data_IF_833041823756
#
_entry.id   IF_833041823756
#
_cell.length_a   1.000
_cell.length_b   1.000
_cell.length_c   1.000
_cell.angle_alpha   90.00
_cell.angle_beta   90.00
_cell.angle_gamma   90.00
#
_symmetry.space_group_name_H-M   'P 1'
#
loop_
_entity.id
_entity.type
_entity.pdbx_description
1 polymer ?
#
# COMPACT_ATOMS: atom_id res chain seq x y z
N UNK A 1 8.11 -55.89 -10.20
CA UNK A 1 8.22 -54.63 -9.20
C UNK A 1 7.99 -53.22 -9.87
N UNK A 2 7.24 -52.43 -9.95
CA UNK A 2 6.97 -50.94 -10.33
C UNK A 2 7.79 -50.07 -9.31
N UNK A 3 9.03 -49.56 -9.43
CA UNK A 3 9.30 -48.82 -8.29
C UNK A 3 8.97 -47.68 -8.94
N UNK A 4 8.37 -46.82 -8.68
CA UNK A 4 7.62 -45.60 -9.59
C UNK A 4 8.88 -44.68 -8.64
N UNK A 5 9.92 -44.35 -9.64
CA UNK A 5 10.82 -43.48 -9.40
C UNK A 5 9.96 -42.39 -9.02
N UNK A 6 9.98 -41.67 -7.90
CA UNK A 6 9.15 -40.01 -8.07
C UNK A 6 10.14 -39.45 -9.47
N UNK A 7 9.75 -38.49 -10.19
CA UNK A 7 11.03 -38.54 -11.19
C UNK A 7 12.05 -37.61 -10.80
N UNK A 8 13.00 -37.43 -10.71
CA UNK A 8 14.00 -36.65 -9.96
C UNK A 8 13.60 -35.07 -10.04
N UNK A 9 13.38 -34.80 -11.74
CA UNK A 9 12.75 -33.89 -11.91
C UNK A 9 11.35 -32.87 -11.46
N UNK A 10 10.32 -33.88 -10.59
CA UNK A 10 9.55 -33.08 -9.54
C UNK A 10 10.08 -33.45 -8.18
N UNK A 11 11.47 -33.50 -7.96
CA UNK A 11 11.57 -33.46 -6.72
C UNK A 11 11.60 -31.95 -6.00
N UNK A 12 11.44 -32.06 -4.67
CA UNK A 12 11.53 -30.22 -4.54
C UNK A 12 12.26 -29.61 -4.41
N UNK A 13 13.73 -30.28 -4.45
CA UNK A 13 15.36 -29.29 -4.47
C UNK A 13 14.97 -28.85 -5.99
N UNK A 14 14.96 -30.18 -6.91
CA UNK A 14 15.05 -29.52 -8.49
C UNK A 14 14.24 -28.34 -8.81
N UNK A 15 12.50 -28.63 -8.30
CA UNK A 15 11.70 -27.63 -8.86
C UNK A 15 12.56 -26.05 -7.96
N UNK A 16 12.46 -26.25 -6.40
CA UNK A 16 12.90 -25.17 -5.98
C UNK A 16 14.33 -24.33 -6.58
N UNK A 17 14.80 -25.03 -7.07
CA UNK A 17 16.54 -24.63 -8.17
C UNK A 17 15.97 -24.25 -9.35
N UNK A 18 15.16 -24.61 -9.76
CA UNK A 18 14.23 -24.22 -11.58
C UNK A 18 13.49 -22.92 -10.92
N UNK A 19 12.97 -22.50 -9.90
CA UNK A 19 12.18 -21.18 -9.60
C UNK A 19 13.53 -20.25 -8.92
N UNK A 20 14.63 -21.00 -8.16
CA UNK A 20 15.29 -19.45 -8.20
C UNK A 20 16.25 -18.97 -9.26
N UNK A 21 16.40 -19.90 -10.36
CA UNK A 21 17.10 -19.52 -11.48
C UNK A 21 16.26 -18.30 -11.91
N UNK A 22 14.85 -19.16 -12.34
CA UNK A 22 13.68 -18.13 -12.68
C UNK A 22 13.51 -16.56 -12.03
N UNK A 23 14.00 -16.85 -10.94
CA UNK A 23 13.82 -15.48 -10.31
C UNK A 23 14.79 -14.49 -10.39
N UNK A 24 15.80 -15.09 -10.41
CA UNK A 24 17.51 -14.42 -10.57
C UNK A 24 17.32 -13.76 -12.14
N UNK A 25 16.93 -15.02 -13.21
CA UNK A 25 16.97 -14.43 -14.78
C UNK A 25 16.07 -13.20 -14.35
N UNK A 26 14.73 -13.22 -14.00
CA UNK A 26 13.42 -12.28 -14.07
C UNK A 26 13.93 -11.01 -13.48
N UNK A 27 14.91 -11.47 -12.64
CA UNK A 27 15.17 -10.01 -11.37
C UNK A 27 16.50 -9.15 -12.34
N UNK A 28 16.99 -9.53 -13.17
CA UNK A 28 18.12 -9.27 -13.96
C UNK A 28 17.29 -8.69 -15.06
N UNK A 29 16.79 -9.46 -16.01
CA UNK A 29 16.20 -8.84 -17.17
C UNK A 29 14.91 -8.28 -17.35
N UNK A 30 14.20 -8.07 -16.29
CA UNK A 30 13.22 -7.04 -16.18
C UNK A 30 13.08 -6.45 -14.86
N UNK A 31 13.86 -6.29 -13.97
CA UNK A 31 13.95 -5.59 -12.57
C UNK A 31 12.93 -5.93 -11.89
N UNK A 32 12.33 -7.18 -12.09
CA UNK A 32 11.14 -7.49 -11.24
C UNK A 32 11.46 -9.05 -10.43
N UNK A 33 11.02 -8.70 -9.04
CA UNK A 33 11.24 -9.64 -8.06
C UNK A 33 9.78 -10.74 -7.98
N UNK A 34 10.25 -11.72 -8.55
CA UNK A 34 8.87 -12.82 -8.15
C UNK A 34 8.64 -13.01 -6.93
N UNK A 35 9.95 -13.15 -5.84
CA UNK A 35 9.30 -13.68 -4.40
C UNK A 35 8.95 -12.91 -3.81
N UNK A 36 9.32 -11.74 -3.89
CA UNK A 36 8.40 -10.96 -3.50
C UNK A 36 7.35 -10.27 -3.73
N UNK A 37 7.01 -10.47 -4.73
CA UNK A 37 5.82 -9.87 -5.40
C UNK A 37 4.62 -10.97 -5.83
N UNK A 38 4.89 -12.58 -5.07
CA UNK A 38 3.86 -13.22 -5.21
C UNK A 38 3.27 -13.53 -5.87
N UNK A 39 3.31 -13.32 -7.10
CA UNK A 39 2.16 -13.49 -8.37
C UNK A 39 2.00 -14.50 -8.77
N UNK A 40 0.29 -14.83 -8.68
CA UNK A 40 -0.54 -16.39 -8.48
C UNK A 40 -0.46 -16.75 -9.86
N UNK A 41 -0.32 -15.96 -10.96
CA UNK A 41 -0.50 -16.04 -12.50
C UNK A 41 0.93 -16.61 -12.83
N UNK A 42 1.95 -16.62 -12.21
CA UNK A 42 3.24 -16.96 -12.68
C UNK A 42 3.84 -18.15 -11.76
N UNK A 43 2.95 -18.28 -10.53
CA UNK A 43 3.13 -19.66 -9.43
C UNK A 43 2.77 -20.57 -10.55
N UNK A 44 1.34 -20.33 -10.88
CA UNK A 44 0.35 -21.57 -11.27
C UNK A 44 1.03 -21.94 -12.22
N UNK A 45 1.28 -20.78 -14.03
CA UNK A 45 1.62 -21.39 -14.91
C UNK A 45 3.25 -22.10 -14.58
N UNK A 46 4.15 -21.53 -13.91
CA UNK A 46 5.41 -22.51 -13.77
C UNK A 46 4.85 -23.86 -12.74
N UNK A 47 3.80 -24.20 -12.47
CA UNK A 47 3.17 -25.48 -11.33
C UNK A 47 2.80 -26.13 -12.98
N UNK A 48 2.00 -25.48 -13.95
CA UNK A 48 1.11 -26.28 -14.79
C UNK A 48 2.39 -26.89 -15.68
N UNK A 49 3.36 -25.74 -16.04
CA UNK A 49 4.76 -26.29 -16.81
C UNK A 49 5.44 -27.52 -16.66
N UNK A 50 6.01 -27.53 -15.27
CA UNK A 50 6.77 -28.79 -14.56
C UNK A 50 5.38 -29.96 -14.96
N UNK A 51 4.29 -29.78 -14.54
CA UNK A 51 3.77 -31.10 -14.65
C UNK A 51 3.17 -31.54 -15.97
N UNK A 52 3.15 -30.35 -17.32
CA UNK A 52 3.29 -30.92 -18.80
C UNK A 52 4.33 -31.29 -19.08
N UNK A 53 5.28 -30.65 -18.81
CA UNK A 53 7.02 -31.42 -18.76
C UNK A 53 6.97 -32.96 -18.09
N UNK A 54 6.70 -32.71 -16.87
CA UNK A 54 6.52 -34.27 -16.36
C UNK A 54 5.80 -35.46 -16.70
N UNK A 55 4.87 -35.01 -17.10
CA UNK A 55 3.32 -35.68 -18.18
C UNK A 55 4.47 -36.08 -19.43
N UNK A 56 5.25 -35.26 -19.77
CA UNK A 56 5.75 -35.73 -21.04
C UNK A 56 7.18 -36.12 -21.03
N UNK A 57 7.87 -36.59 -20.27
CA UNK A 57 9.02 -36.39 -19.65
C UNK A 57 10.01 -37.63 -20.51
N UNK A 58 9.41 -38.63 -21.25
CA UNK A 58 9.85 -39.52 -22.44
C UNK A 58 10.12 -39.02 -23.48
N UNK A 59 10.08 -37.65 -23.54
CA UNK A 59 10.73 -37.14 -24.53
C UNK A 59 11.83 -36.21 -24.66
N UNK A 60 12.19 -36.27 -23.23
CA UNK A 60 13.30 -35.51 -23.15
C UNK A 60 14.47 -36.45 -22.73
N UNK A 61 15.87 -35.99 -23.20
CA UNK A 61 17.14 -37.15 -22.75
C UNK A 61 17.53 -36.99 -21.42
N UNK A 62 17.06 -36.05 -20.51
CA UNK A 62 17.86 -35.27 -19.26
C UNK A 62 16.92 -34.83 -18.25
N UNK A 63 17.42 -34.38 -17.18
CA UNK A 63 16.33 -33.51 -16.49
C UNK A 63 17.07 -32.46 -16.29
N UNK A 64 18.11 -31.94 -17.03
CA UNK A 64 18.56 -30.69 -17.37
C UNK A 64 18.07 -29.92 -18.21
N UNK A 65 17.20 -30.83 -19.26
CA UNK A 65 16.86 -30.52 -20.48
C UNK A 65 15.51 -29.59 -20.18
N UNK A 66 14.91 -30.61 -19.81
CA UNK A 66 13.33 -30.43 -18.90
C UNK A 66 13.48 -29.46 -18.21
N UNK A 67 14.50 -28.94 -17.45
CA UNK A 67 15.13 -27.99 -16.56
C UNK A 67 14.91 -26.70 -17.72
N UNK A 68 15.74 -26.81 -18.68
CA UNK A 68 15.65 -25.57 -19.70
C UNK A 68 14.58 -25.22 -19.83
N UNK A 69 13.45 -26.28 -20.96
CA UNK A 69 12.39 -26.34 -21.26
C UNK A 69 11.64 -25.64 -20.35
N UNK A 70 11.59 -25.60 -18.93
CA UNK A 70 10.93 -25.17 -18.11
C UNK A 70 10.67 -23.93 -18.03
N UNK A 71 12.17 -23.41 -17.85
CA UNK A 71 12.65 -21.96 -17.43
C UNK A 71 12.60 -21.28 -18.63
N UNK A 72 12.55 -21.88 -19.86
CA UNK A 72 12.60 -21.19 -21.33
C UNK A 72 10.83 -20.64 -21.66
N UNK A 73 10.18 -21.48 -21.21
CA UNK A 73 8.62 -21.35 -21.18
C UNK A 73 7.96 -20.27 -20.22
N UNK A 74 8.65 -20.38 -19.37
CA UNK A 74 8.21 -19.47 -17.89
C UNK A 74 8.87 -17.90 -18.33
N UNK A 75 10.17 -17.94 -18.92
CA UNK A 75 10.42 -17.22 -18.90
C UNK A 75 9.88 -16.28 -20.40
N UNK A 76 9.56 -16.78 -21.52
CA UNK A 76 8.74 -16.13 -22.99
C UNK A 76 7.39 -16.17 -22.14
N UNK A 77 6.91 -16.75 -21.12
CA UNK A 77 5.42 -16.22 -20.59
C UNK A 77 5.49 -14.90 -19.54
N UNK A 78 6.72 -14.33 -19.00
CA UNK A 78 7.04 -13.33 -18.37
C UNK A 78 6.72 -12.50 -19.08
N UNK A 79 7.77 -12.43 -20.22
CA UNK A 79 8.58 -11.37 -21.16
C UNK A 79 7.00 -11.18 -21.67
N UNK A 80 5.92 -11.82 -22.54
CA UNK A 80 5.07 -11.51 -23.10
C UNK A 80 3.72 -10.78 -22.19
N UNK A 81 4.04 -10.89 -20.71
CA UNK A 81 3.04 -11.04 -19.46
C UNK A 81 3.91 -9.61 -18.99
N UNK A 82 4.61 -9.00 -18.99
CA UNK A 82 5.28 -8.46 -18.08
C UNK A 82 4.90 -7.17 -17.51
N UNK A 83 4.45 -6.37 -18.54
CA UNK A 83 3.84 -5.05 -18.00
C UNK A 83 2.07 -4.95 -17.33
N UNK A 84 1.96 -6.44 -17.28
CA UNK A 84 0.53 -6.90 -16.50
C UNK A 84 0.85 -7.13 -14.86
N UNK A 85 2.27 -7.98 -15.16
CA UNK A 85 2.97 -8.49 -13.76
C UNK A 85 3.32 -7.26 -13.45
N UNK A 86 4.18 -6.56 -13.54
CA UNK A 86 4.62 -5.16 -12.45
C UNK A 86 3.65 -4.68 -11.98
N UNK A 87 3.72 -4.60 -10.79
CA UNK A 87 2.96 -3.81 -9.93
C UNK A 87 2.56 -2.61 -10.88
N UNK A 88 1.51 -1.58 -10.83
CA UNK A 88 1.47 -0.75 -11.25
C UNK A 88 2.29 0.58 -10.00
N UNK A 89 2.63 1.10 -11.40
CA UNK A 89 3.53 2.30 -10.29
C UNK A 89 2.65 3.28 -9.70
N UNK A 90 3.34 3.83 -8.43
CA UNK A 90 2.07 4.62 -7.92
C UNK A 90 1.71 6.07 -8.74
N UNK A 91 2.05 5.82 -9.84
CA UNK A 91 1.50 7.20 -10.94
C UNK A 91 0.20 6.07 -11.82
N UNK A 92 0.57 5.20 -12.42
CA UNK A 92 -0.16 4.07 -12.71
C UNK A 92 -1.65 3.74 -12.13
N UNK A 93 -1.28 3.55 -10.39
CA UNK A 93 -2.55 3.52 -9.55
C UNK A 93 -3.13 4.89 -9.66
N UNK A 94 -2.88 5.85 -9.77
CA UNK A 94 -2.95 7.40 -9.40
C UNK A 94 -4.06 7.39 -10.70
N UNK A 95 -3.57 7.05 -12.18
CA UNK A 95 -4.13 7.18 -13.12
C UNK A 95 -5.28 6.35 -13.34
N UNK A 96 -5.08 4.78 -12.49
CA UNK A 96 -6.35 4.40 -12.70
C UNK A 96 -7.22 5.00 -11.53
N UNK A 97 -7.07 4.83 -10.90
CA UNK A 97 -8.01 5.79 -9.46
C UNK A 97 -8.56 7.13 -10.25
N UNK A 98 -7.57 7.86 -10.80
CA UNK A 98 -8.35 9.53 -11.25
C UNK A 98 -9.09 8.80 -12.83
N UNK A 99 -8.74 8.18 -13.73
CA UNK A 99 -9.86 7.44 -14.77
C UNK A 99 -11.17 6.76 -14.01
N UNK A 100 -11.19 5.82 -13.13
CA UNK A 100 -12.37 5.27 -12.65
C UNK A 100 -13.16 6.67 -11.97
N UNK A 101 -12.99 7.31 -10.94
CA UNK A 101 -13.53 8.61 -10.34
C UNK A 101 -14.19 9.77 -11.49
N UNK A 102 -12.95 9.87 -12.79
CA UNK A 102 -13.63 10.22 -14.16
C UNK A 102 -15.19 9.73 -14.59
N UNK A 103 -14.89 8.19 -14.75
CA UNK A 103 -16.11 7.60 -15.54
C UNK A 103 -16.91 7.95 -14.24
N UNK A 104 -17.12 7.61 -12.91
CA UNK A 104 -18.29 7.39 -12.22
C UNK A 104 -19.07 8.76 -11.99
N UNK A 105 -18.11 10.22 -12.10
CA UNK A 105 -18.62 11.59 -12.27
C UNK A 105 -19.18 11.38 -13.80
N UNK A 106 -18.78 10.90 -14.69
CA UNK A 106 -19.28 11.25 -16.08
C UNK A 106 -20.56 10.77 -15.93
N UNK A 107 -20.91 9.60 -15.34
CA UNK A 107 -21.95 8.32 -15.29
C UNK A 107 -23.03 9.41 -14.18
N UNK A 108 -22.83 9.99 -13.53
CA UNK A 108 -23.41 10.72 -12.45
C UNK A 108 -24.24 11.86 -13.44
N UNK A 109 -23.07 12.61 -14.35
CA UNK A 109 -23.71 14.16 -14.62
C UNK A 109 -24.70 13.72 -16.06
N UNK A 110 -24.02 12.85 -16.56
CA UNK A 110 -25.06 11.99 -18.12
C UNK A 110 -26.22 10.73 -17.58
N UNK A 111 -26.33 11.01 -16.67
CA UNK A 111 -27.91 10.34 -16.02
C UNK A 111 -29.03 10.56 -16.92
N UNK A 112 -29.02 9.36 -17.81
CA UNK A 112 -31.16 9.68 -18.49
C UNK A 112 -31.75 10.26 -17.87
N UNK A 113 -32.29 11.52 -18.39
CA UNK A 113 -33.53 12.21 -17.54
C UNK A 113 -34.46 11.61 -17.35
N UNK A 114 -35.12 11.30 -15.77
CA UNK A 114 -36.01 10.21 -15.52
C UNK A 114 -37.31 10.34 -16.18
N UNK A 115 -37.94 9.84 -16.85
CA UNK A 115 -39.03 9.65 -17.45
C UNK A 115 -40.03 11.04 -16.68
N UNK A 116 -40.39 11.94 -17.67
CA UNK A 116 -41.78 12.61 -17.05
C UNK A 116 -42.50 12.28 -16.40
N UNK A 117 -42.39 12.69 -14.97
CA UNK A 117 -43.61 11.93 -14.21
C UNK A 117 -45.11 12.94 -14.62
N UNK A 118 -46.17 11.88 -15.59
CA UNK A 118 -47.25 12.14 -15.41
C UNK A 118 -48.19 12.37 -15.01
N UNK A 119 -48.46 13.48 -14.21
CA UNK A 119 -49.72 13.75 -12.62
C UNK A 119 -51.05 13.56 -13.05
N UNK A 120 -51.28 13.18 -14.49
CA UNK A 120 -52.64 13.40 -15.17
C UNK A 120 -53.47 11.63 -14.59
N UNK A 121 -54.54 12.10 -14.22
CA UNK A 121 -55.01 10.65 -13.16
C UNK A 121 -55.59 9.61 -14.32
N UNK A 122 -54.51 8.94 -14.72
CA UNK A 122 -54.83 7.91 -15.59
C UNK A 122 -56.27 6.87 -14.90
N UNK A 123 -57.38 7.64 -15.56
CA UNK A 123 -58.56 6.62 -15.57
C UNK A 123 -58.93 4.48 -16.17
N UNK A 124 -57.27 4.46 -16.42
CA UNK A 124 -56.79 2.80 -16.90
C UNK A 124 -56.52 2.37 -15.42
N UNK A 125 -56.42 2.85 -14.28
CA UNK A 125 -55.98 1.99 -12.75
C UNK A 125 -56.85 0.95 -13.03
N UNK A 126 -56.86 -0.22 -13.39
CA UNK A 126 -57.40 -1.75 -13.24
C UNK A 126 -57.38 -1.87 -11.67
N UNK A 127 -58.27 -2.17 -11.03
CA UNK A 127 -58.29 -2.47 -9.80
C UNK A 127 -56.96 -3.46 -8.96
N UNK A 128 -56.42 -1.99 -8.14
CA UNK A 128 -54.66 -2.43 -7.39
C UNK A 128 -55.11 -4.11 -7.50
N UNK A 129 -54.22 -5.09 -7.70
CA UNK A 129 -54.06 -6.42 -7.81
C UNK A 129 -54.12 -6.84 -6.14
N UNK A 130 -55.04 -6.99 -5.72
CA UNK A 130 -54.98 -7.29 -4.29
C UNK A 130 -53.74 -7.91 -4.25
N UNK A 131 -53.56 -9.09 -5.21
CA UNK A 131 -52.90 -10.19 -4.60
C UNK A 131 -51.30 -9.27 -4.94
N UNK A 132 -51.08 -8.25 -4.88
CA UNK A 132 -49.77 -7.98 -5.16
C UNK A 132 -49.87 -7.23 -4.20
N UNK A 133 -50.64 -6.33 -3.54
CA UNK A 133 -50.76 -5.47 -2.39
C UNK A 133 -50.43 -6.51 -1.05
N UNK A 134 -51.15 -7.84 -1.14
CA UNK A 134 -51.06 -8.65 0.09
C UNK A 134 -49.80 -9.38 -0.51
N UNK A 135 -48.98 -9.48 -1.30
CA UNK A 135 -47.84 -10.39 -1.31
C UNK A 135 -46.82 -9.17 -0.93
N UNK A 136 -46.93 -7.48 -1.21
CA UNK A 136 -46.21 -6.38 -0.72
C UNK A 136 -45.99 -6.38 0.38
N UNK A 137 -47.56 -6.52 1.42
CA UNK A 137 -47.81 -6.27 2.26
C UNK A 137 -47.07 -7.78 3.40
N UNK A 138 -47.08 -8.74 2.90
CA UNK A 138 -46.32 -10.52 3.40
C UNK A 138 -44.98 -9.78 3.43
N UNK A 139 -44.25 -9.55 2.44
CA UNK A 139 -42.68 -8.99 2.21
C UNK A 139 -42.37 -8.27 3.35
N UNK A 140 -43.78 -7.05 3.12
CA UNK A 140 -42.83 -6.26 4.42
C UNK A 140 -43.19 -6.57 5.60
N UNK A 141 -43.83 -7.41 6.21
CA UNK A 141 -44.24 -7.76 7.09
C UNK A 141 -43.03 -9.01 7.65
N UNK A 142 -42.43 -9.72 6.88
CA UNK A 142 -41.69 -10.44 6.59
C UNK A 142 -39.62 -9.80 7.02
N UNK A 143 -40.00 -8.74 6.17
CA UNK A 143 -38.49 -7.99 6.56
C UNK A 143 -38.74 -7.05 8.21
N UNK A 144 -39.93 -6.39 8.52
CA UNK A 144 -40.22 -5.78 9.66
C UNK A 144 -39.78 -6.90 10.55
N UNK A 145 -40.25 -8.33 10.58
CA UNK A 145 -39.82 -9.42 11.61
C UNK A 145 -38.77 -9.95 11.92
N UNK A 146 -37.86 -10.01 10.39
CA UNK A 146 -36.52 -10.28 10.43
C UNK A 146 -35.58 -9.03 11.14
N UNK A 147 -36.04 -7.87 10.69
CA UNK A 147 -35.58 -6.51 11.48
C UNK A 147 -35.51 -6.82 13.19
N UNK A 148 -36.54 -6.77 13.09
CA UNK A 148 -36.86 -6.93 14.99
C UNK A 148 -35.91 -8.08 15.50
N UNK A 149 -36.44 -9.32 15.06
CA UNK A 149 -35.59 -10.32 15.38
C UNK A 149 -34.19 -10.06 15.33
N UNK A 150 -33.74 -9.56 14.61
CA UNK A 150 -32.11 -8.85 14.44
C UNK A 150 -31.99 -8.01 15.66
N UNK A 151 -32.72 -6.73 16.17
CA UNK A 151 -32.94 -6.07 17.71
C UNK A 151 -33.45 -6.72 18.50
N UNK A 152 -33.55 -7.80 18.81
CA UNK A 152 -34.07 -8.89 19.90
C UNK A 152 -32.84 -9.29 20.34
N UNK A 153 -31.91 -9.07 20.18
CA UNK A 153 -30.44 -9.59 20.49
C UNK A 153 -29.66 -8.55 21.52
N UNK A 154 -29.71 -8.85 22.79
CA UNK A 154 -29.11 -8.68 24.00
C UNK A 154 -27.89 -7.30 23.90
N UNK A 155 -27.47 -6.73 22.65
CA UNK A 155 -26.55 -5.92 22.71
C UNK A 155 -26.67 -4.58 22.87
N UNK A 156 -28.07 -3.88 22.07
CA UNK A 156 -29.26 -2.62 22.53
C UNK A 156 -29.32 -2.94 23.85
N UNK A 157 -30.28 -3.90 24.44
CA UNK A 157 -30.18 -4.20 25.89
C UNK A 157 -29.11 -3.67 26.90
N UNK A 158 -28.05 -4.25 26.94
CA UNK A 158 -26.58 -4.33 27.07
C UNK A 158 -26.42 -3.04 27.39
N UNK A 159 -26.52 -2.29 25.92
CA UNK A 159 -25.84 -0.66 25.41
C UNK A 159 -26.96 0.49 27.05
N UNK A 160 -28.14 -0.17 26.30
CA UNK A 160 -29.39 0.01 27.31
C UNK A 160 -29.36 0.72 28.64
N UNK A 161 -28.75 -0.74 29.61
CA UNK A 161 -28.61 -1.24 30.70
C UNK A 161 -27.44 -0.85 31.60
N UNK A 162 -26.50 -1.27 30.27
CA UNK A 162 -24.90 -0.63 31.60
C UNK A 162 -24.58 0.52 30.43
N UNK A 163 -25.40 1.80 30.60
CA UNK A 163 -24.83 3.00 29.59
C UNK A 163 -23.45 3.78 31.04
N UNK A 164 -22.70 3.58 29.61
CA UNK A 164 -21.56 3.96 30.46
C UNK A 164 -20.83 3.51 31.44
N UNK A 165 -20.90 2.18 31.67
CA UNK A 165 -19.71 1.88 32.57
C UNK A 165 -18.65 2.13 31.85
N UNK A 166 -18.30 3.10 33.09
CA UNK A 166 -16.92 3.46 33.52
C UNK A 166 -15.29 2.17 33.62
N UNK A 167 -15.37 1.79 32.51
CA UNK A 167 -14.40 0.69 32.19
C UNK A 167 -13.35 1.44 31.28
N UNK A 168 -12.23 1.01 31.79
CA UNK A 168 -10.95 2.05 30.90
C UNK A 168 -10.75 1.28 29.79
N UNK A 169 -11.71 0.32 29.42
CA UNK A 169 -10.76 -0.60 28.43
C UNK A 169 -11.47 -0.98 26.91
N UNK A 170 -12.51 0.10 27.19
CA UNK A 170 -13.79 0.44 25.51
C UNK A 170 -13.11 1.58 25.60
N UNK A 171 -11.85 2.37 25.13
CA UNK A 171 -11.68 3.13 23.84
C UNK A 171 -12.00 2.69 22.26
N UNK A 172 -12.58 3.00 22.35
CA UNK A 172 -13.20 2.89 20.57
C UNK A 172 -11.94 3.31 19.64
N UNK A 173 -10.41 2.44 19.24
CA UNK A 173 -9.65 2.49 18.91
C UNK A 173 -10.21 3.22 17.55
N UNK A 174 -10.15 4.76 17.54
CA UNK A 174 -10.10 5.84 16.36
C UNK A 174 -9.16 5.01 15.71
N UNK A 175 -8.84 4.17 14.77
CA UNK A 175 -8.11 3.87 13.03
C UNK A 175 -7.45 5.59 12.71
N UNK A 176 -6.83 5.67 13.34
CA UNK A 176 -5.97 7.31 12.66
C UNK A 176 -5.54 6.32 11.56
N UNK A 177 -5.82 6.02 10.90
CA UNK A 177 -5.15 5.68 9.25
C UNK A 177 -5.02 7.40 9.06
N UNK A 178 -3.45 7.55 9.42
CA UNK A 178 -3.44 9.52 8.42
C UNK A 178 -3.21 8.88 6.87
N UNK A 179 -4.29 9.36 6.52
CA UNK A 179 -4.60 9.97 5.27
C UNK A 179 -3.93 11.23 5.33
N UNK A 180 -2.85 11.47 4.67
CA UNK A 180 -2.35 12.27 4.62
C UNK A 180 -2.72 13.37 3.60
N UNK A 181 -3.60 13.98 4.11
CA UNK A 181 -4.54 14.44 3.21
C UNK A 181 -3.67 16.16 3.08
N UNK A 182 -2.10 16.30 2.88
CA UNK A 182 -1.35 17.43 2.46
C UNK A 182 -2.48 17.39 0.91
N UNK A 183 -3.45 18.32 0.62
CA UNK A 183 -3.88 18.96 0.00
C UNK A 183 -2.98 20.26 -0.73
N UNK A 184 -1.51 20.12 -1.19
CA UNK A 184 -1.19 21.36 -1.27
C UNK A 184 -2.46 22.53 -2.29
N UNK A 185 -2.37 23.77 -1.82
CA UNK A 185 -3.18 24.73 -2.07
C UNK A 185 -2.37 24.72 -4.07
N UNK A 186 -3.75 24.29 -4.55
CA UNK A 186 -3.16 24.73 -6.21
C UNK A 186 -3.33 26.58 -6.47
N UNK A 187 -2.28 27.14 -6.50
CA UNK A 187 -2.30 28.73 -6.69
C UNK A 187 -2.77 28.82 -8.29
N UNK A 188 -4.29 28.49 -8.50
CA UNK A 188 -4.93 29.39 -9.75
C UNK A 188 -4.69 30.61 -9.57
N UNK A 189 -3.67 30.97 -11.03
CA UNK A 189 -3.75 32.33 -11.42
C UNK A 189 -5.25 33.35 -11.57
N UNK A 190 -5.48 34.02 -10.70
CA UNK A 190 -7.06 34.26 -10.50
C UNK A 190 -7.39 35.05 -11.90
N UNK A 191 -8.52 33.99 -12.24
CA UNK A 191 -8.95 34.73 -13.34
C UNK A 191 -10.15 35.88 -13.07
N UNK A 192 -9.49 36.88 -14.03
CA UNK A 192 -10.13 38.55 -13.99
C UNK A 192 -11.99 37.80 -13.52
N UNK A 193 -12.76 38.05 -12.58
CA UNK A 193 -13.93 38.01 -11.66
C UNK A 193 -14.28 39.13 -12.54
N UNK A 194 -15.58 38.50 -13.05
CA UNK A 194 -16.71 39.14 -13.96
C UNK A 194 -17.58 39.12 -12.54
N UNK A 195 -18.45 40.28 -12.75
CA UNK A 195 -19.23 41.01 -11.66
C UNK A 195 -20.10 39.89 -10.89
N UNK A 196 -20.29 39.31 -9.78
CA UNK A 196 -21.04 38.41 -8.96
C UNK A 196 -22.09 40.09 -8.33
N UNK A 197 -23.25 39.82 -8.41
CA UNK A 197 -24.41 40.29 -7.49
C UNK A 197 -23.91 40.64 -6.03
N UNK A 198 -23.71 40.83 -5.58
CA UNK A 198 -23.36 41.29 -3.89
C UNK A 198 -24.73 42.17 -3.53
N UNK A 199 -25.01 41.57 -2.13
CA UNK A 199 -26.06 41.91 -1.38
C UNK A 199 -25.25 43.10 -0.45
N UNK A 200 -25.84 44.38 -0.16
CA UNK A 200 -25.51 45.23 1.00
C UNK A 200 -26.30 44.89 2.11
N UNK A 201 -25.91 43.64 2.85
CA UNK A 201 -26.67 44.04 4.28
C UNK A 201 -25.47 45.00 4.93
N UNK A 202 -26.83 45.99 4.90
CA UNK A 202 -26.19 47.20 6.12
C UNK A 202 -26.38 46.27 7.44
N UNK A 203 -25.82 45.64 7.99
CA UNK A 203 -25.85 45.64 9.62
C UNK A 203 -25.33 47.18 10.37
N UNK A 204 -26.85 47.43 11.06
CA UNK A 204 -27.02 48.90 11.98
C UNK A 204 -26.13 48.65 12.80
N UNK A 205 -24.74 49.12 12.90
CA UNK A 205 -23.59 49.16 13.82
C UNK A 205 -24.08 50.54 15.05
N UNK A 206 -24.76 50.32 15.59
CA UNK A 206 -24.68 51.09 17.06
C UNK A 206 -23.38 51.23 17.97
N UNK A 207 -22.94 52.01 17.72
CA UNK A 207 -21.42 52.33 18.67
C UNK A 207 -21.27 52.13 19.80
N UNK A 208 -20.39 51.34 19.71
CA UNK A 208 -19.27 51.78 21.51
C UNK A 208 -17.97 51.33 20.75
N UNK A 209 -17.49 52.13 21.85
CA UNK A 209 -16.00 52.79 21.87
C UNK A 209 -14.93 51.67 21.57
N UNK A 210 -13.87 51.97 20.82
CA UNK A 210 -12.35 50.98 21.17
C UNK A 210 -11.88 51.22 22.37
N UNK A 211 -11.47 49.96 22.98
CA UNK A 211 -10.91 49.85 24.30
C UNK A 211 -9.69 48.89 23.67
N UNK A 212 -8.37 49.25 24.58
CA UNK A 212 -7.23 48.45 23.91
C UNK A 212 -7.29 47.17 24.62
N UNK A 213 -6.60 46.48 24.10
CA UNK A 213 -6.18 45.22 24.50
C UNK A 213 -5.15 44.76 25.71
N UNK A 214 -5.57 43.76 27.03
CA UNK A 214 -5.07 43.90 28.25
C UNK A 214 -3.53 43.18 27.75
N UNK A 215 -2.50 43.20 28.72
CA UNK A 215 -1.54 42.58 28.57
C UNK A 215 -1.70 41.35 28.83
N UNK A 216 -0.69 40.19 28.32
CA UNK A 216 -1.29 38.81 28.37
C UNK A 216 -1.13 38.29 29.01
N UNK A 217 -2.21 37.15 29.41
CA UNK A 217 -1.85 36.38 30.57
C UNK A 217 -1.74 35.09 30.13
N UNK A 218 -0.96 34.29 30.79
CA UNK A 218 -0.12 33.02 30.99
C UNK A 218 -1.08 32.18 30.35
N UNK A 219 -1.54 32.01 29.24
CA UNK A 219 -2.63 31.24 28.76
C UNK A 219 -1.85 29.43 28.73
N UNK A 220 -2.79 28.79 29.35
CA UNK A 220 -3.07 27.66 29.29
C UNK A 220 -2.02 26.49 28.62
N UNK A 221 -1.67 25.87 29.43
CA UNK A 221 -0.78 24.43 28.86
C UNK A 221 -1.10 23.73 27.69
N UNK A 222 -2.59 23.85 27.44
CA UNK A 222 -3.57 22.94 27.05
C UNK A 222 -3.18 23.81 25.74
N UNK A 223 -3.06 25.39 25.26
CA UNK A 223 -3.34 25.65 23.79
C UNK A 223 -1.82 25.67 23.35
N UNK A 224 -0.47 25.55 24.05
CA UNK A 224 0.98 24.79 23.61
C UNK A 224 0.70 24.01 23.46
N UNK A 225 0.01 22.99 23.65
CA UNK A 225 0.00 21.41 23.34
C UNK A 225 -0.81 21.45 21.72
N UNK A 226 -1.91 22.53 21.26
CA UNK A 226 -2.55 22.62 20.19
C UNK A 226 -1.73 23.24 19.10
N UNK A 227 -0.79 23.94 19.80
CA UNK A 227 0.31 24.54 18.71
C UNK A 227 0.70 23.47 18.10
N UNK A 228 0.67 23.37 16.95
CA UNK A 228 1.50 23.05 15.67
C UNK A 228 2.56 23.06 15.47
N UNK A 229 3.75 22.26 16.15
CA UNK A 229 4.74 22.49 16.29
C UNK A 229 5.36 22.99 15.02
N UNK A 230 6.15 24.16 14.55
CA UNK A 230 6.36 24.42 13.14
C UNK A 230 6.76 23.38 12.55
N UNK A 231 6.54 22.74 11.52
CA UNK A 231 7.64 21.87 10.53
C UNK A 231 8.69 21.70 10.81
N UNK A 232 8.75 23.01 10.33
CA UNK A 232 10.44 23.68 9.94
C UNK A 232 11.45 23.55 11.06
N UNK A 233 11.24 23.54 12.27
CA UNK A 233 11.49 23.39 13.79
C UNK A 233 11.76 21.61 13.55
N UNK A 234 10.63 20.83 13.39
CA UNK A 234 11.14 19.92 13.61
C UNK A 234 12.26 18.70 12.53
N UNK A 235 12.06 19.40 10.83
CA UNK A 235 13.37 19.20 10.07
C UNK A 235 14.44 19.98 9.94
N UNK A 236 14.72 20.87 10.98
CA UNK A 236 15.88 21.40 11.44
C UNK A 236 16.43 20.48 12.82
N UNK A 237 15.50 19.88 13.09
CA UNK A 237 16.23 18.91 14.71
C UNK A 237 16.64 17.74 13.84
N UNK A 238 16.06 17.09 12.99
CA UNK A 238 16.38 15.69 12.13
C UNK A 238 17.37 16.21 11.52
N UNK A 239 17.60 17.28 10.84
CA UNK A 239 19.03 17.68 9.35
C UNK A 239 19.82 17.76 10.94
N UNK A 240 19.93 18.32 11.90
CA UNK A 240 20.93 18.53 12.68
C UNK A 240 21.60 16.85 13.12
N UNK A 241 20.49 16.13 13.61
CA UNK A 241 20.88 14.58 14.17
C UNK A 241 21.62 14.09 12.59
N UNK A 242 21.26 14.03 11.73
CA UNK A 242 21.54 13.43 10.49
C UNK A 242 22.79 14.31 10.17
N UNK A 243 23.59 15.48 10.34
CA UNK A 243 24.92 16.00 10.19
C UNK A 243 25.65 15.36 11.03
N UNK A 244 25.10 15.20 12.87
CA UNK A 244 25.97 14.67 13.61
C UNK A 244 25.95 13.48 13.45
N UNK A 245 25.96 12.64 12.77
CA UNK A 245 25.70 11.22 12.88
C UNK A 245 26.53 10.82 11.09
N UNK A 246 26.19 11.47 10.39
CA UNK A 246 27.68 11.60 9.56
C UNK A 246 28.89 12.06 9.52
N UNK A 247 29.40 12.69 10.79
CA UNK A 247 30.84 13.02 11.12
C UNK A 247 30.90 11.90 11.96
N UNK A 248 30.38 11.58 12.65
CA UNK A 248 30.72 10.13 13.24
C UNK A 248 30.98 8.77 12.50
N UNK A 249 30.20 8.99 11.77
CA UNK A 249 30.63 7.62 10.27
C UNK A 249 31.89 7.99 9.64
N UNK A 250 32.35 9.82 9.65
CA UNK A 250 33.49 9.67 8.87
C UNK A 250 34.40 9.23 9.87
N UNK A 251 34.68 9.92 10.96
CA UNK A 251 36.07 9.48 12.14
C UNK A 251 35.73 8.08 12.57
N UNK A 252 34.78 7.28 12.26
CA UNK A 252 35.23 6.04 12.56
C UNK A 252 35.63 5.40 10.94
N UNK A 253 35.47 5.46 10.08
CA UNK A 253 35.97 5.20 8.90
C UNK A 253 37.84 5.87 8.69
N UNK A 254 38.00 6.84 9.25
CA UNK A 254 39.35 7.61 9.55
C UNK A 254 39.73 6.55 10.41
N UNK A 255 39.38 6.08 11.51
CA UNK A 255 39.94 5.26 12.35
C UNK A 255 39.87 3.92 12.17
N UNK A 256 39.30 3.44 11.23
CA UNK A 256 39.27 1.98 10.30
C UNK A 256 40.47 1.72 9.44
N UNK A 257 40.20 2.90 8.58
CA UNK A 257 41.74 3.32 7.50
C UNK A 257 43.42 3.22 8.40
N UNK A 258 43.39 3.79 9.35
CA UNK A 258 44.83 4.07 10.41
C UNK A 258 44.36 2.61 10.52
N UNK A 259 43.72 1.77 11.29
CA UNK A 259 44.26 0.62 11.59
C UNK A 259 44.45 -0.43 10.29
N UNK A 260 43.66 -0.32 9.15
CA UNK A 260 44.09 -1.06 8.21
C UNK A 260 45.80 -0.88 7.86
N UNK A 261 46.48 0.38 7.80
CA UNK A 261 47.39 1.27 7.38
C UNK A 261 48.57 0.18 8.37
N UNK A 262 48.50 0.30 9.48
CA UNK A 262 48.87 -0.29 10.67
C UNK A 262 48.79 -2.23 9.79
N UNK A 263 47.70 -2.45 10.11
CA UNK A 263 48.36 -4.16 10.00
C UNK A 263 49.00 -4.38 8.47
N UNK A 264 48.84 -3.78 7.81
CA UNK A 264 49.68 -3.97 6.78
C UNK A 264 51.13 -3.36 6.60
N UNK A 265 51.31 -2.25 7.13
CA UNK A 265 52.94 -2.63 8.37
C UNK A 265 53.23 -3.49 8.78
N UNK A 266 52.55 -3.84 9.90
CA UNK A 266 53.06 -5.25 10.37
C UNK A 266 53.17 -6.68 9.73
N UNK A 267 52.10 -7.07 8.81
CA UNK A 267 52.19 -7.70 7.82
C UNK A 267 53.81 -7.79 6.80
N UNK A 268 53.90 -6.47 6.13
CA UNK A 268 55.02 -6.31 5.70
C UNK A 268 56.40 -6.62 6.34
N UNK A 269 56.11 -6.10 7.68
CA UNK A 269 57.08 -6.18 8.76
C UNK A 269 57.76 -8.17 8.62
N UNK A 270 56.83 -8.49 8.89
CA UNK A 270 56.73 -9.94 9.13
C UNK A 270 57.18 -10.54 7.89
N UNK A 271 56.93 -10.34 6.99
CA UNK A 271 56.83 -10.71 5.11
C UNK A 271 59.07 -10.54 4.93
N UNK A 272 59.36 -9.21 5.24
CA UNK A 272 60.70 -8.98 5.60
C UNK A 272 61.56 -10.22 6.01
N UNK A 273 61.17 -9.94 7.57
CA UNK A 273 61.47 -11.41 8.68
C UNK A 273 62.14 -12.86 8.02
N UNK A 274 60.66 -12.83 7.74
CA UNK A 274 60.72 -14.35 6.96
C UNK A 274 61.59 -14.66 5.76
N UNK A 275 61.72 -13.82 5.52
CA UNK A 275 62.43 -13.44 3.98
C UNK A 275 64.14 -13.51 4.87
N UNK A 276 64.45 -13.10 5.33
CA UNK A 276 66.18 -12.53 6.01
C UNK A 276 66.24 -14.17 6.54
N UNK A 277 66.04 -14.70 6.69
CA UNK A 277 66.00 -16.44 7.93
C UNK A 277 66.06 -17.25 6.95
N UNK A 278 65.23 -16.60 5.96
CA UNK A 278 65.64 -17.45 4.52
C UNK A 278 67.22 -17.77 3.71
N UNK A 279 67.25 -16.17 3.37
CA UNK A 279 68.74 -15.94 3.19
C UNK A 279 69.74 -16.73 3.69
N UNK A 280 69.77 -16.75 5.56
CA UNK A 280 70.79 -17.06 6.45
C UNK A 280 70.62 -18.53 6.62
N UNK A 281 69.72 -19.31 6.13
CA UNK A 281 70.51 -20.64 6.13
C UNK A 281 70.95 -21.25 4.75
N UNK A 282 70.68 -20.29 3.87
CA UNK A 282 71.70 -20.86 2.80
C UNK A 282 73.01 -20.88 2.55
N UNK A 283 73.78 -20.15 3.65
CA UNK A 283 75.03 -19.89 3.98
C UNK A 283 75.95 -20.45 4.87
N UNK A 284 75.57 -21.67 5.47
CA UNK A 284 76.41 -22.71 5.73
C UNK A 284 76.28 -23.93 4.94
#
# INVERSE_FOLDING_TARGET
MNTTYKSSFTSNENTSLVWELLNENVKERFSYNIKNNSNPTINKFFVDTINQVSNNNQKYNSIIEMNKFTLLNCIKFIEKNIQHIKEPSKTDVFEIRMKKQKNEFDSLINKKIPKEIDFTDKFDNLPVDKSAVDKTLADRERELQQITKQYGNTDAESWIKNGIKNSDDDKIKIIEDSIDNSIQPILMDRPKIEKRVTFDIKDQISNVEIVQPPPPQPTNKFLNKLKKKDMYDTVVNEVAELKKQIVQMKEQFDSMEKNQSKILDLVSGVIKSINIDNMSQTTN
#
